data_IF_634114159251
#
_entry.id   IF_634114159251
#
_cell.length_a   1.000
_cell.length_b   1.000
_cell.length_c   1.000
_cell.angle_alpha   90.00
_cell.angle_beta   90.00
_cell.angle_gamma   90.00
#
_symmetry.space_group_name_H-M   'P 1'
#
loop_
_entity.id
_entity.type
_entity.pdbx_description
1 polymer ?
#
# COMPACT_ATOMS: atom_id res chain seq x y z
N UNK A 1 -57.66 14.64 -53.98
CA UNK A 1 -57.04 16.32 -54.52
C UNK A 1 -55.86 16.16 -53.74
N UNK A 2 -54.67 16.53 -54.91
CA UNK A 2 -53.20 16.60 -55.07
C UNK A 2 -53.51 18.07 -54.19
N UNK A 3 -52.73 18.03 -53.42
CA UNK A 3 -51.75 19.82 -53.51
C UNK A 3 -50.48 19.21 -52.44
N UNK A 4 -49.40 19.24 -53.07
CA UNK A 4 -47.75 19.38 -52.32
C UNK A 4 -47.69 20.27 -51.39
N UNK A 5 -46.41 20.26 -50.36
CA UNK A 5 -45.64 21.26 -50.04
C UNK A 5 -44.25 20.12 -49.51
N UNK A 6 -43.04 20.51 -50.37
CA UNK A 6 -41.67 20.36 -50.04
C UNK A 6 -41.04 20.57 -49.28
N UNK A 7 -39.69 20.24 -49.21
CA UNK A 7 -38.45 20.88 -48.85
C UNK A 7 -38.25 20.51 -47.22
N UNK A 8 -37.38 19.66 -46.90
CA UNK A 8 -36.29 20.03 -45.77
C UNK A 8 -35.70 18.31 -45.04
N UNK A 9 -34.82 17.67 -45.98
CA UNK A 9 -34.24 16.95 -44.97
C UNK A 9 -32.80 17.15 -44.35
N UNK A 10 -32.76 18.22 -43.36
CA UNK A 10 -31.61 18.10 -42.86
C UNK A 10 -30.85 16.81 -42.16
N UNK A 11 -30.14 16.54 -42.91
CA UNK A 11 -29.20 15.04 -42.50
C UNK A 11 -28.51 15.63 -41.08
N UNK A 12 -28.59 14.97 -40.35
CA UNK A 12 -27.92 15.32 -38.52
C UNK A 12 -26.89 14.25 -38.58
N UNK A 13 -25.80 14.23 -38.78
CA UNK A 13 -24.65 13.83 -38.42
C UNK A 13 -24.43 13.52 -37.34
N UNK A 14 -25.08 12.15 -36.64
CA UNK A 14 -24.46 12.11 -35.35
C UNK A 14 -23.03 11.29 -35.73
N UNK A 15 -22.22 12.09 -35.10
CA UNK A 15 -21.01 11.75 -34.20
C UNK A 15 -21.03 10.27 -33.63
N UNK A 16 -20.50 9.32 -34.12
CA UNK A 16 -20.38 7.84 -33.38
C UNK A 16 -19.00 7.95 -32.32
N UNK A 17 -19.14 8.57 -31.41
CA UNK A 17 -17.87 9.01 -30.61
C UNK A 17 -17.48 7.12 -29.94
N UNK A 18 -16.28 6.21 -30.73
CA UNK A 18 -16.07 4.88 -30.43
C UNK A 18 -15.50 5.29 -29.44
N UNK A 19 -15.92 5.08 -28.08
CA UNK A 19 -15.04 5.16 -26.63
C UNK A 19 -14.85 3.57 -26.60
N UNK A 20 -13.07 3.82 -27.28
CA UNK A 20 -12.19 2.33 -26.93
C UNK A 20 -12.55 2.13 -25.43
N UNK A 21 -13.19 1.08 -24.96
CA UNK A 21 -13.18 0.44 -23.46
C UNK A 21 -12.07 -0.32 -23.42
N UNK A 22 -10.65 0.47 -22.93
CA UNK A 22 -9.83 -0.62 -22.56
C UNK A 22 -10.15 -1.65 -21.49
N UNK A 23 -10.35 -3.00 -22.13
CA UNK A 23 -10.30 -4.31 -21.48
C UNK A 23 -9.59 -4.32 -21.04
N UNK A 24 -9.66 -4.02 -19.71
CA UNK A 24 -8.52 -4.38 -18.83
C UNK A 24 -8.97 -5.97 -18.37
N UNK A 25 -7.90 -6.76 -18.80
CA UNK A 25 -8.52 -8.33 -18.14
C UNK A 25 -7.90 -7.95 -16.54
N UNK A 26 -9.19 -8.11 -16.16
CA UNK A 26 -9.05 -8.63 -14.67
C UNK A 26 -7.98 -9.28 -14.35
N UNK A 27 -6.69 -8.16 -13.54
CA UNK A 27 -5.73 -9.09 -12.74
C UNK A 27 -6.25 -10.74 -12.42
N UNK A 28 -6.05 -11.72 -13.12
CA UNK A 28 -5.99 -13.04 -11.77
C UNK A 28 -5.91 -13.14 -10.80
N UNK A 29 -6.83 -12.63 -9.99
CA UNK A 29 -7.05 -12.88 -8.69
C UNK A 29 -6.12 -14.14 -8.24
N UNK A 30 -5.18 -13.51 -7.79
CA UNK A 30 -4.47 -14.16 -6.64
C UNK A 30 -4.73 -15.34 -5.56
N UNK A 31 -4.46 -16.24 -5.53
CA UNK A 31 -5.17 -16.82 -4.04
C UNK A 31 -4.12 -17.63 -2.86
N UNK A 32 -4.92 -16.80 -1.90
CA UNK A 32 -3.49 -17.44 -0.26
C UNK A 32 -4.27 -18.37 -0.27
N UNK A 33 -2.71 -19.60 0.40
CA UNK A 33 -3.14 -20.97 0.14
C UNK A 33 -1.77 -20.97 1.00
N UNK A 34 -1.87 -22.55 1.19
CA UNK A 34 -1.16 -23.49 2.00
C UNK A 34 -0.60 -24.85 1.36
N UNK A 35 0.75 -24.96 1.73
CA UNK A 35 1.34 -26.24 0.67
C UNK A 35 0.60 -27.41 1.08
N UNK A 36 -0.26 -27.39 2.26
CA UNK A 36 -0.74 -29.02 2.39
C UNK A 36 -2.04 -29.04 1.31
N UNK A 37 -2.94 -27.42 1.16
CA UNK A 37 -4.07 -27.61 -0.07
C UNK A 37 -2.97 -27.58 -1.48
N UNK A 38 -2.37 -27.27 -1.72
CA UNK A 38 -1.61 -27.41 -2.80
C UNK A 38 -1.44 -28.61 -3.68
N UNK A 39 -0.95 -29.80 -2.36
CA UNK A 39 -0.86 -30.92 -2.11
C UNK A 39 -2.33 -31.92 -2.33
N UNK A 40 -3.24 -31.78 -1.58
CA UNK A 40 -3.99 -32.17 -1.77
C UNK A 40 -4.84 -31.77 -2.83
N UNK A 41 -5.71 -30.64 -3.34
CA UNK A 41 -6.16 -30.61 -4.39
C UNK A 41 -5.43 -29.66 -5.05
N UNK A 42 -4.85 -30.08 -6.13
CA UNK A 42 -3.84 -30.14 -7.23
C UNK A 42 -4.18 -29.48 -8.70
N UNK A 43 -5.67 -30.24 -8.66
CA UNK A 43 -6.33 -29.90 -9.86
C UNK A 43 -6.74 -28.55 -9.88
N UNK A 44 -7.16 -28.19 -8.34
CA UNK A 44 -8.00 -26.69 -8.55
C UNK A 44 -6.90 -25.89 -8.40
N UNK A 45 -5.64 -25.70 -8.46
CA UNK A 45 -4.87 -25.33 -7.67
C UNK A 45 -4.00 -24.84 -9.54
N UNK A 46 -3.30 -25.82 -10.07
CA UNK A 46 -3.14 -26.23 -11.11
C UNK A 46 -3.42 -24.98 -12.37
N UNK A 47 -2.29 -23.89 -12.60
CA UNK A 47 -2.60 -23.04 -13.41
C UNK A 47 -2.95 -21.71 -13.31
N UNK A 48 -3.02 -22.09 -11.63
CA UNK A 48 -3.97 -20.32 -11.02
C UNK A 48 -2.44 -19.51 -9.98
N UNK A 49 -2.56 -18.10 -10.22
CA UNK A 49 -1.49 -17.85 -9.07
C UNK A 49 -1.79 -18.03 -7.74
N UNK A 50 -0.42 -17.88 -7.07
CA UNK A 50 -0.98 -18.77 -5.94
C UNK A 50 -0.58 -17.27 -4.74
N UNK A 51 -0.27 -17.49 -3.59
CA UNK A 51 0.38 -17.10 -2.69
C UNK A 51 0.62 -17.61 -1.13
N UNK A 52 2.05 -18.47 -1.09
CA UNK A 52 1.86 -19.50 0.25
C UNK A 52 2.95 -18.68 0.89
N UNK A 53 3.18 -19.17 2.56
CA UNK A 53 3.93 -19.19 3.17
C UNK A 53 4.76 -20.52 3.65
N UNK A 54 6.07 -20.70 3.79
CA UNK A 54 6.96 -21.92 3.83
C UNK A 54 8.42 -21.44 4.14
N UNK A 55 9.06 -22.82 4.79
CA UNK A 55 10.44 -22.55 4.91
C UNK A 55 11.22 -22.67 3.45
N UNK A 56 11.44 -21.90 3.07
CA UNK A 56 12.62 -21.95 1.50
C UNK A 56 14.18 -22.05 2.10
N UNK A 57 14.02 -22.96 1.20
CA UNK A 57 15.83 -23.41 1.47
C UNK A 57 15.95 -24.55 0.13
N UNK A 58 17.19 -24.55 -0.11
CA UNK A 58 18.04 -25.65 -1.00
C UNK A 58 17.85 -27.00 -0.70
N UNK A 59 17.72 -28.00 -1.05
CA UNK A 59 17.62 -29.28 -0.95
C UNK A 59 17.69 -30.44 -2.42
N UNK A 60 18.77 -30.99 -2.22
CA UNK A 60 19.67 -31.57 -3.30
C UNK A 60 19.34 -30.61 -4.65
N UNK A 61 20.39 -29.19 -4.67
CA UNK A 61 20.25 -28.24 -5.79
C UNK A 61 19.14 -28.01 -5.93
N UNK A 62 17.70 -27.99 -5.46
CA UNK A 62 16.50 -27.37 -5.92
C UNK A 62 16.25 -26.26 -4.73
N UNK A 63 15.76 -25.03 -5.17
CA UNK A 63 15.22 -24.42 -4.31
C UNK A 63 13.39 -25.42 -4.22
N UNK A 64 13.36 -25.21 -2.57
CA UNK A 64 11.93 -25.95 -1.93
C UNK A 64 11.26 -24.79 -1.13
N UNK A 65 10.06 -25.41 -1.03
CA UNK A 65 9.46 -24.76 0.18
C UNK A 65 8.98 -25.48 0.86
N UNK A 66 8.97 -25.66 2.11
CA UNK A 66 8.36 -26.62 2.86
C UNK A 66 7.60 -26.37 4.05
N UNK A 67 7.02 -27.32 4.66
CA UNK A 67 6.46 -27.41 5.67
C UNK A 67 5.98 -28.68 6.60
N UNK A 68 5.21 -29.29 7.58
CA UNK A 68 5.11 -30.31 8.16
C UNK A 68 4.19 -31.20 7.27
N UNK A 69 3.56 -30.54 6.24
CA UNK A 69 2.53 -31.52 5.26
C UNK A 69 3.75 -31.71 4.02
N UNK A 70 4.46 -31.32 4.04
CA UNK A 70 5.86 -31.48 2.72
C UNK A 70 6.25 -30.59 1.79
N UNK A 71 6.90 -30.78 1.14
CA UNK A 71 7.59 -29.46 0.32
C UNK A 71 7.32 -29.77 -1.55
N UNK A 72 7.09 -28.58 -1.89
CA UNK A 72 7.19 -28.00 -3.27
C UNK A 72 8.28 -27.81 -3.73
N UNK A 73 8.95 -27.77 -5.35
CA UNK A 73 9.41 -27.52 -6.03
C UNK A 73 9.50 -25.65 -6.61
N UNK A 74 10.07 -25.05 -5.90
CA UNK A 74 10.52 -23.71 -6.69
C UNK A 74 10.59 -23.52 -7.91
N UNK A 75 10.74 -22.63 -9.16
CA UNK A 75 11.75 -22.67 -9.87
C UNK A 75 11.12 -21.08 -10.57
N UNK A 76 12.72 -20.40 -9.80
CA UNK A 76 12.43 -19.05 -9.89
C UNK A 76 13.77 -18.21 -10.53
N UNK A 77 14.15 -17.16 -10.89
CA UNK A 77 15.47 -17.02 -11.18
C UNK A 77 15.83 -16.26 -10.00
N UNK A 78 17.28 -16.70 -9.72
CA UNK A 78 18.00 -15.82 -8.76
C UNK A 78 18.39 -17.18 -8.00
N UNK A 79 19.09 -16.71 -6.80
CA UNK A 79 19.46 -17.43 -5.49
C UNK A 79 18.12 -17.74 -4.77
N UNK A 80 18.39 -18.85 -3.73
CA UNK A 80 17.28 -18.71 -2.75
C UNK A 80 17.39 -18.27 -2.06
N UNK A 81 16.52 -17.67 -1.26
CA UNK A 81 16.42 -16.94 0.16
C UNK A 81 16.50 -18.18 0.94
N UNK A 82 17.29 -17.90 2.11
CA UNK A 82 17.05 -19.04 3.20
C UNK A 82 16.36 -18.55 4.54
N UNK A 83 15.08 -19.30 4.94
CA UNK A 83 14.24 -18.53 6.00
C UNK A 83 12.58 -19.38 6.20
N UNK A 84 11.56 -18.17 6.04
CA UNK A 84 10.36 -18.43 6.25
C UNK A 84 9.96 -17.39 5.74
N UNK A 85 9.77 -17.53 3.83
CA UNK A 85 9.48 -16.91 2.99
C UNK A 85 7.75 -16.71 2.61
N UNK A 86 7.50 -15.83 2.26
CA UNK A 86 5.97 -15.92 1.25
C UNK A 86 6.47 -15.50 0.03
N UNK A 87 5.84 -16.78 -0.98
CA UNK A 87 6.40 -17.40 -2.11
C UNK A 87 4.63 -16.72 -3.39
N UNK A 88 5.21 -16.23 -4.24
CA UNK A 88 4.17 -16.06 -4.88
C UNK A 88 4.20 -16.46 -6.26
N UNK A 89 3.06 -16.64 -6.97
CA UNK A 89 3.78 -17.53 -8.84
C UNK A 89 2.75 -18.74 -9.13
N UNK A 90 2.53 -18.99 -9.74
CA UNK A 90 1.51 -19.98 -10.50
C UNK A 90 2.05 -21.36 -10.01
N UNK A 91 1.07 -22.35 -9.71
CA UNK A 91 1.06 -23.64 -9.41
C UNK A 91 1.13 -24.56 -10.65
N UNK A 92 1.99 -25.13 -10.61
CA UNK A 92 1.54 -26.06 -11.83
C UNK A 92 1.81 -27.65 -11.43
N UNK A 93 0.81 -28.57 -11.94
CA UNK A 93 1.04 -29.80 -11.63
C UNK A 93 1.32 -30.52 -13.08
N UNK A 94 2.21 -30.47 -13.77
CA UNK A 94 2.91 -31.02 -15.19
C UNK A 94 2.68 -32.13 -15.36
N UNK A 95 2.06 -33.21 -14.57
CA UNK A 95 1.15 -34.30 -15.71
C UNK A 95 -0.41 -34.11 -16.08
N UNK A 96 -0.67 -32.50 -15.56
CA UNK A 96 -1.93 -32.18 -16.02
C UNK A 96 -1.90 -31.28 -17.29
N UNK A 97 -0.77 -30.82 -17.72
CA UNK A 97 0.07 -29.95 -18.62
C UNK A 97 0.09 -31.11 -20.35
N UNK A 98 -0.30 -30.53 -21.56
CA UNK A 98 0.63 -31.53 -22.43
C UNK A 98 1.62 -31.18 -22.92
N UNK A 99 2.25 -32.45 -23.11
CA UNK A 99 3.91 -32.27 -23.31
C UNK A 99 4.34 -30.98 -24.34
N UNK A 100 3.29 -30.13 -25.29
CA UNK A 100 3.83 -29.49 -26.41
C UNK A 100 2.76 -28.07 -25.91
N UNK A 101 2.62 -28.21 -24.25
CA UNK A 101 2.10 -26.56 -23.59
C UNK A 101 3.38 -25.59 -23.86
N UNK A 102 2.98 -24.77 -24.77
CA UNK A 102 4.11 -23.70 -24.88
C UNK A 102 4.18 -22.73 -23.59
N UNK A 103 4.35 -22.77 -22.28
CA UNK A 103 4.49 -22.52 -21.35
C UNK A 103 5.56 -23.18 -20.56
N UNK A 104 5.74 -24.87 -21.49
CA UNK A 104 7.16 -25.52 -21.04
C UNK A 104 7.80 -25.44 -21.69
N UNK A 105 8.05 -24.00 -23.03
CA UNK A 105 8.99 -24.00 -24.17
C UNK A 105 10.23 -22.91 -23.28
N UNK A 106 9.95 -22.47 -22.28
CA UNK A 106 10.97 -22.06 -21.76
C UNK A 106 11.98 -22.29 -21.15
N UNK A 107 11.73 -23.49 -20.39
CA UNK A 107 12.22 -24.55 -19.60
C UNK A 107 12.89 -26.07 -20.37
N UNK A 108 14.10 -26.03 -19.76
CA UNK A 108 14.67 -27.81 -20.18
C UNK A 108 13.44 -28.22 -19.38
N UNK A 109 13.11 -29.66 -19.47
CA UNK A 109 12.16 -30.48 -18.69
C UNK A 109 13.12 -31.25 -17.54
N UNK A 110 14.21 -31.51 -17.84
CA UNK A 110 14.89 -32.27 -17.87
C UNK A 110 15.57 -31.90 -16.64
N UNK A 111 16.54 -30.68 -16.60
CA UNK A 111 16.91 -30.08 -15.52
C UNK A 111 15.96 -29.50 -14.61
N UNK A 112 15.02 -28.96 -15.46
CA UNK A 112 14.02 -27.74 -14.12
C UNK A 112 12.83 -29.28 -13.32
N UNK A 113 12.50 -30.01 -14.05
CA UNK A 113 11.54 -31.34 -13.39
C UNK A 113 11.52 -32.35 -13.55
N UNK A 114 13.17 -32.78 -14.16
CA UNK A 114 13.12 -34.28 -14.11
C UNK A 114 12.39 -35.29 -15.15
N UNK A 115 11.74 -34.50 -15.90
CA UNK A 115 10.82 -35.21 -16.50
C UNK A 115 11.82 -35.35 -18.16
N UNK A 116 11.85 -36.76 -18.65
CA UNK A 116 12.36 -37.29 -19.49
C UNK A 116 11.45 -36.90 -21.09
N UNK A 117 12.00 -35.85 -21.69
CA UNK A 117 11.20 -35.92 -23.09
C UNK A 117 10.49 -36.90 -24.25
N UNK A 118 11.62 -38.10 -24.01
CA UNK A 118 11.83 -39.12 -24.72
C UNK A 118 10.65 -40.31 -24.26
N UNK A 119 10.68 -40.07 -22.77
CA UNK A 119 10.07 -41.07 -22.11
C UNK A 119 8.57 -40.71 -21.66
N UNK A 120 7.46 -41.69 -20.66
CA UNK A 120 6.50 -41.15 -20.42
C UNK A 120 5.88 -39.91 -19.71
N UNK A 121 5.14 -39.61 -20.12
CA UNK A 121 4.45 -38.13 -19.32
C UNK A 121 4.56 -38.81 -18.32
N UNK A 122 4.66 -37.44 -16.73
CA UNK A 122 4.02 -38.01 -15.72
C UNK A 122 2.81 -38.20 -15.27
N UNK A 123 2.44 -38.89 -14.65
CA UNK A 123 1.17 -38.62 -14.16
C UNK A 123 0.42 -37.24 -13.40
N UNK A 124 -0.76 -37.22 -13.33
CA UNK A 124 -1.33 -36.07 -12.37
C UNK A 124 -0.84 -36.05 -10.90
N UNK A 125 -0.40 -35.07 -10.26
CA UNK A 125 -0.02 -35.21 -9.15
C UNK A 125 1.62 -35.65 -8.62
N UNK A 126 2.28 -36.14 -9.64
CA UNK A 126 3.77 -36.76 -9.88
C UNK A 126 4.55 -35.64 -9.65
N UNK A 127 4.14 -34.78 -10.40
CA UNK A 127 5.60 -33.70 -11.03
C UNK A 127 4.87 -32.53 -10.57
N UNK A 128 4.80 -31.85 -9.17
CA UNK A 128 4.51 -30.54 -9.09
C UNK A 128 5.56 -29.24 -8.86
N UNK A 129 5.56 -27.92 -9.42
CA UNK A 129 6.19 -26.85 -9.25
C UNK A 129 5.53 -25.71 -8.90
N UNK A 130 6.39 -24.83 -8.04
CA UNK A 130 5.76 -23.34 -8.08
C UNK A 130 6.57 -22.32 -9.34
N UNK A 131 6.00 -21.87 -10.19
CA UNK A 131 6.68 -20.98 -11.21
C UNK A 131 6.67 -19.90 -10.42
N UNK A 132 7.68 -18.98 -9.63
CA UNK A 132 8.08 -18.05 -8.89
C UNK A 132 7.99 -16.86 -9.49
N UNK A 133 6.88 -15.84 -9.21
CA UNK A 133 7.21 -14.59 -9.58
C UNK A 133 8.32 -13.62 -8.44
N UNK A 134 8.15 -13.97 -7.56
CA UNK A 134 8.65 -12.99 -6.29
C UNK A 134 8.94 -14.25 -5.01
N UNK A 135 10.20 -14.28 -4.42
CA UNK A 135 10.28 -14.98 -2.92
C UNK A 135 10.47 -13.74 -1.86
N UNK A 136 10.16 -14.05 -1.25
CA UNK A 136 10.36 -12.59 -0.24
C UNK A 136 10.11 -13.06 1.43
N UNK A 137 11.15 -12.66 2.54
CA UNK A 137 10.79 -12.83 3.90
C UNK A 137 9.74 -12.49 4.09
N UNK A 138 8.85 -13.53 4.47
CA UNK A 138 7.62 -13.67 5.12
C UNK A 138 7.18 -12.62 6.60
N UNK A 139 6.16 -11.63 6.51
CA UNK A 139 6.27 -10.69 7.70
C UNK A 139 5.55 -11.09 8.82
N UNK A 140 5.32 -11.76 9.89
CA UNK A 140 4.41 -12.16 10.92
C UNK A 140 3.12 -10.80 11.20
N UNK A 141 1.49 -11.84 10.97
CA UNK A 141 0.67 -10.83 10.45
C UNK A 141 0.81 -10.49 11.75
N UNK A 142 0.17 -9.09 12.41
CA UNK A 142 -0.65 -8.41 13.45
C UNK A 142 -1.38 -8.47 13.96
N UNK A 143 -2.63 -9.14 13.75
CA UNK A 143 -3.65 -9.82 13.72
C UNK A 143 -4.04 -10.84 13.31
N UNK A 144 -5.28 -11.70 13.65
CA UNK A 144 -5.94 -13.23 13.26
C UNK A 144 -6.73 -12.44 11.95
N UNK A 145 -6.38 -13.03 10.78
CA UNK A 145 -7.00 -12.70 9.14
C UNK A 145 -7.58 -13.69 8.82
N UNK A 146 -8.47 -14.06 7.56
CA UNK A 146 -8.36 -14.93 6.83
C UNK A 146 -7.31 -15.60 6.02
N UNK A 147 -6.80 -14.78 5.27
CA UNK A 147 -5.22 -14.31 4.78
C UNK A 147 -4.41 -15.21 6.14
N UNK A 148 -4.01 -14.64 7.18
CA UNK A 148 -3.42 -15.32 8.20
C UNK A 148 -3.33 -16.46 8.39
N UNK A 149 -4.81 -17.02 8.62
CA UNK A 149 -5.18 -18.10 9.26
C UNK A 149 -4.82 -19.52 7.73
N UNK A 150 -4.66 -18.88 6.61
CA UNK A 150 -4.83 -19.81 5.62
C UNK A 150 -3.33 -20.22 5.02
N UNK A 151 -2.29 -18.54 5.18
CA UNK A 151 -0.87 -18.81 5.08
C UNK A 151 -0.09 -19.35 6.45
N UNK A 152 -0.55 -19.54 7.26
CA UNK A 152 0.67 -19.95 8.89
C UNK A 152 -0.60 -21.13 9.20
N UNK A 153 -1.32 -22.08 8.41
CA UNK A 153 -2.64 -22.95 9.43
C UNK A 153 -1.64 -23.49 10.85
N UNK A 154 -0.57 -23.82 11.06
CA UNK A 154 -0.25 -24.20 12.15
C UNK A 154 -0.07 -23.18 13.70
N UNK A 155 0.25 -21.52 13.07
CA UNK A 155 -0.15 -20.69 14.39
C UNK A 155 -1.71 -20.78 14.65
N UNK A 156 -2.52 -21.00 14.09
CA UNK A 156 -3.98 -20.44 13.76
C UNK A 156 -4.68 -21.94 14.48
N UNK A 157 -3.92 -22.99 14.04
CA UNK A 157 -5.44 -24.01 14.51
C UNK A 157 -5.37 -24.34 15.78
N UNK A 158 -6.88 -24.78 16.12
CA UNK A 158 -7.19 -24.82 17.68
C UNK A 158 -7.19 -23.39 18.13
N UNK A 159 -6.84 -21.84 17.21
CA UNK A 159 -7.31 -20.87 18.56
C UNK A 159 -8.53 -20.59 17.84
N UNK A 160 -8.98 -19.67 19.03
CA UNK A 160 -10.59 -18.69 19.10
C UNK A 160 -10.07 -17.58 18.84
N UNK A 161 -10.46 -16.91 16.78
CA UNK A 161 -10.27 -16.03 16.56
C UNK A 161 -11.69 -15.03 16.56
N UNK A 162 -11.18 -14.21 15.58
CA UNK A 162 -12.43 -13.27 14.94
C UNK A 162 -11.93 -12.83 14.37
N UNK A 163 -12.83 -13.01 12.43
CA UNK A 163 -12.55 -12.79 10.98
C UNK A 163 -13.70 -12.01 10.75
N UNK A 164 -13.20 -10.92 9.64
CA UNK A 164 -14.05 -10.61 9.31
C UNK A 164 -14.24 -11.07 7.05
N UNK A 165 -15.10 -10.94 6.66
CA UNK A 165 -14.75 -11.46 5.05
C UNK A 165 -16.48 -11.21 4.82
N UNK A 166 -16.15 -11.09 3.43
CA UNK A 166 -17.31 -10.47 2.18
C UNK A 166 -18.31 -12.31 2.25
N UNK A 167 -19.13 -12.57 2.48
CA UNK A 167 -20.29 -13.74 2.20
C UNK A 167 -19.92 -13.95 0.51
N UNK A 168 -19.80 -15.32 0.42
CA UNK A 168 -19.53 -16.25 -0.67
C UNK A 168 -20.67 -17.06 -0.36
N UNK A 169 -21.81 -17.35 0.39
CA UNK A 169 -22.85 -18.72 -0.27
C UNK A 169 -21.68 -19.84 0.00
N UNK A 170 -22.26 -21.08 -0.72
CA UNK A 170 -21.75 -22.11 -0.50
C UNK A 170 -20.89 -21.94 -1.69
N UNK A 171 -19.82 -21.65 -1.57
CA UNK A 171 -18.42 -21.26 -2.90
C UNK A 171 -19.14 -20.74 -4.03
N UNK A 172 -19.71 -19.91 -3.84
CA UNK A 172 -20.07 -19.34 -5.09
C UNK A 172 -19.25 -18.89 -6.62
N UNK A 173 -18.47 -18.12 -5.69
CA UNK A 173 -17.30 -17.41 -6.45
C UNK A 173 -16.45 -18.59 -7.14
N UNK A 174 -16.30 -20.27 -6.68
CA UNK A 174 -15.27 -20.77 -7.06
C UNK A 174 -13.61 -20.39 -6.04
N UNK A 175 -13.72 -20.56 -4.88
CA UNK A 175 -12.58 -19.54 -4.35
C UNK A 175 -11.90 -20.21 -3.59
N UNK A 176 -12.72 -21.82 -3.25
CA UNK A 176 -11.89 -23.09 -2.51
C UNK A 176 -12.16 -23.97 -3.19
N UNK A 177 -11.70 -25.07 -2.93
CA UNK A 177 -11.66 -26.42 -3.11
C UNK A 177 -13.24 -27.23 -2.45
N UNK A 178 -13.60 -27.64 -2.80
CA UNK A 178 -15.04 -28.87 -2.80
C UNK A 178 -14.93 -28.79 -1.04
N UNK A 179 -16.03 -28.57 -0.46
CA UNK A 179 -16.66 -27.97 1.40
C UNK A 179 -16.22 -29.34 2.00
N UNK A 180 -15.95 -28.78 2.82
CA UNK A 180 -15.50 -30.00 3.98
C UNK A 180 -16.87 -30.85 4.39
N UNK A 181 -17.93 -30.47 4.47
CA UNK A 181 -19.09 -30.78 4.42
C UNK A 181 -19.33 -31.25 6.08
N UNK A 182 -18.78 -30.62 6.72
CA UNK A 182 -19.32 -30.34 8.28
C UNK A 182 -20.38 -29.78 8.55
N UNK A 183 -21.29 -29.34 7.83
CA UNK A 183 -22.41 -28.67 7.84
C UNK A 183 -23.70 -28.38 6.81
N UNK A 184 -24.69 -28.62 6.94
CA UNK A 184 -26.01 -28.32 5.74
C UNK A 184 -25.92 -26.90 5.68
N UNK A 185 -24.89 -25.81 6.70
CA UNK A 185 -24.67 -24.74 6.29
C UNK A 185 -23.31 -24.28 5.85
N UNK A 186 -22.71 -25.19 6.04
CA UNK A 186 -21.40 -24.98 5.11
C UNK A 186 -21.47 -23.96 4.37
N UNK A 187 -20.60 -22.36 4.10
CA UNK A 187 -20.20 -21.12 3.85
C UNK A 187 -19.20 -20.62 3.82
N UNK A 188 -18.88 -19.89 2.67
CA UNK A 188 -17.28 -19.57 2.63
C UNK A 188 -17.54 -17.96 2.66
N UNK A 189 -16.33 -17.47 3.92
CA UNK A 189 -16.07 -15.61 3.67
C UNK A 189 -14.77 -15.77 2.88
N UNK A 190 -14.38 -14.68 2.58
CA UNK A 190 -13.59 -14.22 1.66
C UNK A 190 -13.47 -12.68 1.81
N UNK A 191 -11.48 -12.51 1.72
CA UNK A 191 -11.39 -10.94 2.10
C UNK A 191 -10.18 -11.03 1.13
N UNK A 192 -9.97 -10.16 0.83
CA UNK A 192 -8.89 -9.54 -0.24
C UNK A 192 -8.51 -11.03 -1.02
N UNK A 193 -7.31 -12.00 -1.24
CA UNK A 193 -7.20 -12.40 -2.13
C UNK A 193 -6.83 -13.98 -0.88
N UNK A 194 -7.49 -14.04 -0.20
CA UNK A 194 -7.90 -15.49 0.88
C UNK A 194 -9.52 -15.65 0.61
N UNK A 195 -10.01 -17.00 1.22
CA UNK A 195 -11.08 -17.28 1.47
C UNK A 195 -10.73 -18.54 2.73
N UNK A 196 -12.49 -18.30 3.63
CA UNK A 196 -12.19 -19.81 4.58
C UNK A 196 -13.18 -20.30 4.51
N UNK A 197 -13.73 -21.58 4.89
CA UNK A 197 -15.28 -22.01 4.81
C UNK A 197 -15.54 -21.44 6.72
N UNK A 198 -17.01 -21.38 6.72
CA UNK A 198 -17.25 -21.72 7.67
C UNK A 198 -17.84 -22.52 7.87
N UNK A 199 -18.25 -23.01 9.37
CA UNK A 199 -19.01 -24.40 9.46
C UNK A 199 -19.96 -24.18 10.14
N UNK A 200 -20.72 -25.02 10.38
CA UNK A 200 -21.53 -24.95 11.97
C UNK A 200 -22.36 -23.72 12.58
N UNK A 201 -22.06 -22.40 11.19
CA UNK A 201 -23.24 -21.41 11.22
C UNK A 201 -24.31 -21.78 10.07
N UNK A 202 -25.94 -21.01 10.77
CA UNK A 202 -26.85 -20.40 9.51
C UNK A 202 -26.58 -19.23 9.34
N UNK A 203 -26.09 -18.50 8.30
CA UNK A 203 -26.37 -17.03 8.24
C UNK A 203 -27.23 -16.16 8.22
N UNK A 204 -28.08 -16.54 9.53
CA UNK A 204 -28.94 -15.46 9.93
C UNK A 204 -28.61 -14.65 11.16
N UNK A 205 -28.95 -13.02 10.67
CA UNK A 205 -28.58 -12.16 11.80
C UNK A 205 -29.41 -10.97 11.64
N UNK A 206 -28.99 -10.27 12.20
CA UNK A 206 -29.65 -8.83 12.37
C UNK A 206 -29.44 -7.55 11.17
N UNK A 207 -30.46 -7.42 10.51
CA UNK A 207 -30.26 -6.55 9.72
C UNK A 207 -30.06 -4.89 10.38
N UNK A 208 -29.46 -3.90 9.52
CA UNK A 208 -29.58 -2.21 10.18
C UNK A 208 -30.18 -1.60 10.91
N UNK A 209 -31.79 -2.28 10.52
CA UNK A 209 -33.17 -2.21 11.04
C UNK A 209 -33.96 -3.04 12.15
N UNK A 210 -32.29 -3.66 12.72
CA UNK A 210 -32.68 -4.34 13.89
C UNK A 210 -33.74 -5.63 13.20
N UNK A 211 -34.30 -6.12 12.07
CA UNK A 211 -34.77 -7.34 11.72
C UNK A 211 -34.54 -8.62 11.62
N UNK A 212 -34.63 -9.70 12.23
CA UNK A 212 -33.78 -10.77 11.45
C UNK A 212 -33.41 -11.29 9.55
N UNK A 213 -32.75 -11.51 9.47
CA UNK A 213 -32.96 -11.93 7.81
C UNK A 213 -32.05 -12.77 7.64
N UNK A 214 -32.06 -13.47 6.58
CA UNK A 214 -30.90 -14.71 6.26
C UNK A 214 -30.46 -14.73 4.70
N UNK A 215 -29.33 -14.96 4.47
CA UNK A 215 -28.27 -15.05 3.57
C UNK A 215 -28.27 -16.26 2.90
N UNK A 216 -29.11 -15.92 1.60
CA UNK A 216 -29.51 -17.40 1.08
C UNK A 216 -27.51 -17.94 0.75
N UNK A 217 -27.51 -19.49 0.60
CA UNK A 217 -26.30 -19.91 0.69
C UNK A 217 -25.92 -20.25 -0.79
N UNK A 218 -26.87 -20.24 -1.62
CA UNK A 218 -27.07 -20.61 -3.09
C UNK A 218 -27.66 -18.81 -3.99
N UNK A 219 -27.78 -17.92 -3.23
CA UNK A 219 -28.13 -16.55 -3.33
C UNK A 219 -26.65 -15.87 -3.98
N UNK A 220 -26.27 -15.74 -5.11
CA UNK A 220 -25.69 -14.30 -5.57
C UNK A 220 -25.33 -13.13 -5.34
N UNK A 221 -27.00 -12.50 -5.22
CA UNK A 221 -27.50 -11.05 -4.59
C UNK A 221 -26.79 -10.90 -3.42
N UNK A 222 -26.30 -12.05 -2.66
CA UNK A 222 -26.31 -11.90 -1.07
C UNK A 222 -24.65 -11.97 -0.95
N UNK A 223 -23.92 -12.18 -1.92
CA UNK A 223 -22.11 -12.77 -2.10
C UNK A 223 -21.08 -11.72 -1.61
N UNK A 224 -22.68 -10.29 -1.39
CA UNK A 224 -21.58 -8.77 -1.31
C UNK A 224 -21.19 -8.10 0.18
N UNK A 225 -22.38 -8.94 1.00
CA UNK A 225 -22.00 -8.66 2.10
C UNK A 225 -21.12 -8.83 3.00
N UNK A 226 -20.59 -8.39 3.68
CA UNK A 226 -19.92 -7.99 4.47
C UNK A 226 -19.98 -8.74 6.30
N UNK A 227 -19.49 -9.87 6.64
CA UNK A 227 -19.74 -10.24 7.65
C UNK A 227 -18.62 -10.42 8.69
N UNK A 228 -18.58 -10.24 10.11
CA UNK A 228 -17.98 -10.65 11.12
C UNK A 228 -18.49 -11.84 12.26
N UNK A 229 -17.47 -13.03 12.43
CA UNK A 229 -17.75 -13.75 13.46
C UNK A 229 -16.58 -14.01 13.65
N UNK A 230 -16.94 -15.24 15.74
CA UNK A 230 -16.04 -15.66 15.97
C UNK A 230 -15.86 -17.42 16.39
N UNK A 231 -14.71 -17.74 16.04
CA UNK A 231 -14.63 -19.40 15.84
C UNK A 231 -13.66 -19.96 16.56
N UNK A 232 -13.54 -21.14 16.16
CA UNK A 232 -12.36 -21.55 16.38
C UNK A 232 -11.73 -22.21 14.48
N UNK A 233 -10.44 -22.32 14.85
CA UNK A 233 -9.41 -22.53 13.44
C UNK A 233 -9.36 -23.77 13.69
N UNK A 234 -10.05 -24.97 12.88
CA UNK A 234 -9.83 -26.02 12.48
C UNK A 234 -9.20 -26.12 11.08
N UNK A 235 -8.76 -27.60 10.68
CA UNK A 235 -7.86 -27.73 9.88
C UNK A 235 -8.26 -29.63 9.07
N UNK A 236 -8.06 -29.77 8.15
CA UNK A 236 -8.12 -31.23 7.30
C UNK A 236 -8.30 -30.96 5.90
N UNK A 237 -7.31 -32.13 5.51
CA UNK A 237 -6.69 -32.44 4.26
C UNK A 237 -6.59 -30.96 3.46
N UNK A 238 -5.70 -30.05 4.09
CA UNK A 238 -4.72 -28.91 3.46
C UNK A 238 -6.16 -27.90 3.58
N UNK A 239 -7.73 -27.90 3.99
CA UNK A 239 -8.34 -26.89 4.19
C UNK A 239 -8.34 -26.46 5.49
N UNK A 240 -8.66 -24.96 5.66
CA UNK A 240 -8.83 -24.34 7.14
C UNK A 240 -10.23 -24.01 6.59
N UNK A 241 -10.88 -24.29 8.04
CA UNK A 241 -12.43 -23.56 8.56
C UNK A 241 -12.13 -23.25 9.72
N UNK A 242 -13.66 -22.36 10.21
CA UNK A 242 -14.31 -21.91 11.16
C UNK A 242 -14.79 -22.69 11.36
N UNK A 243 -14.88 -23.37 12.71
CA UNK A 243 -16.01 -24.00 13.13
C UNK A 243 -16.46 -22.23 14.16
N UNK A 244 -17.58 -21.93 13.95
CA UNK A 244 -18.63 -20.43 14.04
C UNK A 244 -19.08 -20.75 15.33
N UNK A 245 -18.77 -19.73 16.62
CA UNK A 245 -19.51 -20.08 17.70
C UNK A 245 -21.08 -19.14 17.45
N UNK A 246 -21.46 -19.77 17.88
CA UNK A 246 -22.95 -19.81 17.89
C UNK A 246 -23.84 -17.80 18.20
N UNK A 247 -23.92 -17.08 17.95
CA UNK A 247 -24.38 -16.03 17.59
C UNK A 247 -23.52 -14.97 17.34
N UNK A 248 -22.04 -15.42 17.18
CA UNK A 248 -21.11 -14.14 17.00
C UNK A 248 -21.32 -13.35 15.51
N UNK A 249 -22.10 -13.86 14.87
CA UNK A 249 -22.36 -13.69 13.39
C UNK A 249 -23.14 -12.10 13.62
N UNK A 250 -22.23 -10.99 12.71
CA UNK A 250 -23.11 -10.09 12.65
C UNK A 250 -22.68 -9.12 10.75
N UNK A 251 -23.46 -8.10 10.65
CA UNK A 251 -22.77 -7.12 9.92
C UNK A 251 -21.74 -6.65 10.11
N UNK A 252 -20.62 -6.39 9.37
CA UNK A 252 -19.72 -5.60 9.39
C UNK A 252 -19.41 -4.74 7.80
N UNK A 253 -18.51 -3.67 8.36
CA UNK A 253 -17.96 -2.94 6.81
C UNK A 253 -17.00 -3.96 6.36
N UNK A 254 -16.57 -3.94 5.31
CA UNK A 254 -14.86 -4.02 4.45
C UNK A 254 -13.79 -3.19 5.25
N UNK A 255 -12.96 -4.28 5.73
CA UNK A 255 -11.45 -3.97 6.42
C UNK A 255 -11.44 -2.73 5.59
N UNK A 256 -11.60 -1.65 5.84
CA UNK A 256 -10.44 -0.11 5.68
C UNK A 256 -9.21 -1.40 5.20
N UNK A 257 -8.74 -1.67 3.80
CA UNK A 257 -7.43 -1.66 3.22
C UNK A 257 -6.88 -0.52 4.26
N UNK A 258 -5.45 -0.82 5.25
CA UNK A 258 -4.88 0.06 5.62
C UNK A 258 -4.65 0.81 4.48
N UNK A 259 -4.66 1.64 4.48
CA UNK A 259 -3.67 2.62 3.55
C UNK A 259 -2.36 2.59 4.11
N UNK A 260 -1.66 1.61 3.14
CA UNK A 260 -0.60 1.58 3.70
C UNK A 260 0.07 2.87 5.14
N UNK A 261 0.01 2.43 6.32
CA UNK A 261 1.27 3.05 6.63
C UNK A 261 2.42 2.91 6.28
N UNK A 262 2.56 3.93 5.02
CA UNK A 262 3.88 4.48 4.86
C UNK A 262 4.28 4.34 6.44
N UNK A 263 4.94 3.56 6.92
CA UNK A 263 6.20 3.52 7.43
C UNK A 263 6.92 4.33 6.23
N UNK A 264 6.88 5.36 6.31
CA UNK A 264 7.47 6.46 5.63
C UNK A 264 9.00 5.65 5.50
N UNK A 265 9.35 5.05 4.29
CA UNK A 265 10.90 4.83 3.67
C UNK A 265 11.51 5.75 4.60
N UNK A 266 11.91 5.41 6.01
CA UNK A 266 13.00 6.49 6.55
C UNK A 266 13.89 6.98 5.63
N UNK A 267 14.36 7.43 4.57
CA UNK A 267 14.96 7.94 3.67
C UNK A 267 16.17 8.64 4.23
N UNK A 268 17.22 8.04 4.65
CA UNK A 268 18.35 8.60 5.47
C UNK A 268 18.24 10.66 5.49
N UNK A 269 18.03 10.86 6.25
CA UNK A 269 17.55 12.60 5.82
C UNK A 269 18.42 13.16 5.41
N UNK A 270 17.89 14.08 4.78
CA UNK A 270 19.11 14.97 4.01
C UNK A 270 19.96 15.67 4.58
N UNK A 271 21.08 16.30 4.32
CA UNK A 271 21.64 17.52 5.27
C UNK A 271 21.05 18.29 5.50
N UNK A 272 21.03 19.20 6.69
CA UNK A 272 19.86 19.97 7.22
C UNK A 272 20.36 21.43 6.26
N UNK A 273 19.43 21.75 5.87
CA UNK A 273 18.97 23.07 4.89
C UNK A 273 19.96 24.53 5.65
N UNK A 274 20.59 24.96 5.02
CA UNK A 274 21.64 26.09 5.05
C UNK A 274 21.34 27.55 4.83
N UNK A 275 21.73 28.41 5.20
CA UNK A 275 21.55 29.41 4.45
C UNK A 275 22.87 29.81 3.66
N UNK A 276 22.36 30.31 2.11
CA UNK A 276 23.92 30.03 1.61
C UNK A 276 24.19 31.67 0.67
N UNK A 277 23.01 32.27 1.23
CA UNK A 277 23.23 33.83 0.37
C UNK A 277 22.14 34.56 1.10
N UNK A 278 22.74 35.90 1.32
CA UNK A 278 21.59 36.80 1.53
C UNK A 278 21.93 38.30 0.80
N UNK A 279 21.17 39.14 0.68
CA UNK A 279 20.92 40.40 0.86
C UNK A 279 19.39 41.23 1.60
N UNK A 280 20.24 42.04 2.08
CA UNK A 280 21.54 42.79 2.32
C UNK A 280 22.73 41.29 2.49
N UNK A 281 23.82 41.76 2.33
CA UNK A 281 24.94 40.55 2.76
C UNK A 281 25.62 41.31 4.48
N UNK A 282 26.05 40.17 4.95
CA UNK A 282 26.39 40.71 6.57
C UNK A 282 27.41 41.63 6.41
N UNK A 283 27.33 42.78 7.47
CA UNK A 283 27.97 43.78 6.99
C UNK A 283 28.29 44.94 6.36
N UNK A 284 27.12 44.58 5.52
CA UNK A 284 26.58 45.59 4.24
C UNK A 284 26.49 47.10 4.72
N UNK A 285 26.85 48.19 4.09
CA UNK A 285 26.57 49.68 4.45
C UNK A 285 26.04 50.30 3.29
N UNK A 286 25.59 51.51 4.03
CA UNK A 286 24.22 52.49 2.87
C UNK A 286 23.34 51.90 2.14
N UNK A 287 22.56 50.43 3.08
CA UNK A 287 21.98 49.82 2.59
C UNK A 287 20.58 50.96 2.40
N UNK A 288 19.84 51.11 1.09
CA UNK A 288 18.76 51.96 1.37
C UNK A 288 17.33 51.36 2.18
N UNK A 289 16.66 52.88 2.59
CA UNK A 289 15.73 52.41 3.73
C UNK A 289 14.43 51.79 3.22
N UNK A 290 14.38 51.71 1.33
CA UNK A 290 13.45 50.71 1.14
C UNK A 290 13.67 49.11 0.88
N UNK A 291 15.05 49.27 0.94
CA UNK A 291 15.43 47.36 1.18
C UNK A 291 14.36 46.75 1.34
N UNK A 292 14.74 45.45 0.46
CA UNK A 292 13.77 44.05 0.89
C UNK A 292 14.76 42.81 1.49
N UNK A 293 14.63 42.04 2.62
CA UNK A 293 15.82 41.30 2.87
C UNK A 293 15.52 40.03 2.30
N UNK A 294 16.44 39.41 1.34
CA UNK A 294 15.87 38.02 0.53
C UNK A 294 17.51 37.51 1.10
N UNK A 295 16.29 35.86 1.80
CA UNK A 295 17.58 34.75 2.15
C UNK A 295 17.69 33.26 1.54
N UNK A 296 18.67 32.97 0.61
CA UNK A 296 18.75 31.90 0.11
C UNK A 296 19.12 30.91 0.53
N UNK A 297 18.16 29.56 0.59
CA UNK A 297 18.50 28.46 1.20
C UNK A 297 18.99 27.28 0.45
N UNK A 298 20.02 26.69 0.60
CA UNK A 298 20.55 25.07 0.56
C UNK A 298 19.54 23.75 0.08
N UNK A 299 18.10 23.97 0.73
CA UNK A 299 17.03 23.41 0.81
C UNK A 299 15.56 23.87 0.96
N UNK A 300 14.75 22.90 0.77
CA UNK A 300 13.67 23.29 1.29
C UNK A 300 13.29 23.23 2.54
N UNK A 301 12.33 24.48 2.57
CA UNK A 301 11.77 24.81 4.07
C UNK A 301 10.37 24.17 4.46
N UNK A 302 10.14 23.75 4.88
CA UNK A 302 8.60 23.68 5.78
C UNK A 302 7.86 25.25 6.32
N UNK A 303 7.34 25.41 4.99
CA UNK A 303 6.53 27.31 5.53
C UNK A 303 6.26 27.28 6.60
N UNK A 304 5.65 26.13 7.31
CA UNK A 304 4.47 26.59 8.67
C UNK A 304 5.84 26.82 9.92
N UNK A 305 6.61 26.27 9.13
CA UNK A 305 7.53 26.38 10.80
C UNK A 305 8.76 27.75 11.11
N UNK A 306 8.68 28.52 9.41
CA UNK A 306 8.73 29.86 10.13
C UNK A 306 8.35 30.81 10.44
N UNK A 307 6.52 30.52 11.09
CA UNK A 307 6.16 31.74 11.45
C UNK A 307 6.65 31.53 13.15
N UNK A 308 6.62 32.65 13.92
CA UNK A 308 7.23 32.85 15.08
C UNK A 308 8.69 33.02 15.49
N UNK A 309 9.27 32.40 13.89
CA UNK A 309 10.78 32.36 14.44
C UNK A 309 11.48 33.22 13.08
N UNK A 310 11.23 34.05 12.92
CA UNK A 310 11.35 34.84 11.94
C UNK A 310 11.79 36.32 13.02
N UNK A 311 12.79 36.98 13.38
CA UNK A 311 12.75 38.51 14.14
C UNK A 311 13.58 39.50 13.15
N UNK A 312 13.57 40.49 13.39
CA UNK A 312 13.49 41.76 12.12
C UNK A 312 13.84 43.41 13.26
N UNK A 313 15.24 43.33 13.89
CA UNK A 313 14.83 44.65 14.70
C UNK A 313 16.49 45.63 14.37
N UNK A 314 16.16 46.59 14.95
CA UNK A 314 17.26 48.00 15.00
C UNK A 314 17.96 47.01 16.21
N UNK A 315 19.29 47.53 16.02
CA UNK A 315 20.51 47.24 16.90
C UNK A 315 20.09 48.70 18.13
N UNK A 316 19.90 48.08 19.51
CA UNK A 316 19.49 48.50 20.71
C UNK A 316 20.62 49.68 21.25
N UNK A 317 22.01 49.50 20.87
CA UNK A 317 22.61 49.95 21.35
C UNK A 317 22.81 51.63 20.60
N UNK A 318 22.21 51.68 19.42
CA UNK A 318 22.09 52.78 18.95
C UNK A 318 21.07 53.81 18.91
N UNK A 319 19.94 53.32 19.68
CA UNK A 319 19.09 54.02 20.42
C UNK A 319 19.44 54.66 21.49
N UNK A 320 19.98 53.54 22.48
CA UNK A 320 20.29 54.52 23.68
C UNK A 320 21.78 55.33 23.38
N UNK A 321 22.47 55.51 22.24
CA UNK A 321 23.43 56.82 21.58
C UNK A 321 22.65 57.59 21.31
N UNK A 322 21.44 57.38 20.84
CA UNK A 322 20.84 58.98 20.19
C UNK A 322 19.40 59.09 22.11
N UNK A 323 19.54 58.47 22.84
CA UNK A 323 19.15 59.31 23.95
C UNK A 323 17.63 58.84 23.68
N UNK A 324 17.26 57.61 23.35
CA UNK A 324 15.59 57.39 23.20
C UNK A 324 15.51 56.61 24.24
N UNK A 325 14.25 56.20 24.16
CA UNK A 325 13.64 55.39 25.57
C UNK A 325 13.75 53.99 25.39
N UNK A 326 13.31 54.04 23.78
CA UNK A 326 13.23 52.55 23.20
C UNK A 326 13.53 52.25 21.97
N UNK A 327 14.21 51.39 21.57
CA UNK A 327 14.02 50.85 20.00
C UNK A 327 12.94 50.86 19.39
N UNK A 328 12.94 52.06 18.16
CA UNK A 328 11.61 52.07 17.54
C UNK A 328 11.17 50.00 16.98
N UNK A 329 9.88 49.79 16.67
CA UNK A 329 9.24 48.31 16.44
C UNK A 329 9.38 48.65 14.60
N UNK A 330 10.40 47.09 13.89
CA UNK A 330 10.33 47.18 12.89
C UNK A 330 8.80 46.47 12.52
N UNK A 331 7.63 46.60 11.53
CA UNK A 331 6.88 46.27 11.04
C UNK A 331 7.13 45.44 9.75
N UNK A 332 7.21 44.11 10.03
CA UNK A 332 7.16 43.06 8.48
C UNK A 332 6.63 42.13 8.28
N UNK A 333 6.96 41.73 7.13
CA UNK A 333 6.28 40.50 5.98
C UNK A 333 7.15 39.56 5.65
N UNK A 334 7.07 38.25 5.96
CA UNK A 334 7.98 37.37 5.65
C UNK A 334 7.16 36.23 4.78
N UNK A 335 7.52 35.98 3.50
CA UNK A 335 7.11 34.92 2.52
C UNK A 335 7.85 33.81 2.01
N UNK A 336 7.64 32.66 2.56
CA UNK A 336 8.47 31.73 1.56
C UNK A 336 8.22 31.23 0.29
N UNK A 337 9.30 31.05 -0.65
CA UNK A 337 8.88 31.23 -1.91
C UNK A 337 10.10 29.16 -2.45
N UNK A 338 8.72 28.46 -2.29
CA UNK A 338 9.53 26.95 -2.59
C UNK A 338 10.83 27.00 -4.24
N UNK A 339 10.11 27.80 -4.71
CA UNK A 339 10.54 27.30 -6.30
C UNK A 339 11.74 28.02 -6.36
N UNK A 340 12.44 29.30 -5.95
CA UNK A 340 13.45 29.61 -5.79
C UNK A 340 14.61 29.57 -4.31
N UNK A 341 14.11 28.58 -3.09
CA UNK A 341 14.10 28.49 -1.64
C UNK A 341 14.71 29.99 -0.87
N UNK A 342 13.90 30.60 -1.54
CA UNK A 342 14.47 32.42 -0.29
C UNK A 342 12.40 32.36 0.10
N UNK A 343 13.60 32.94 1.41
CA UNK A 343 12.27 33.83 2.51
C UNK A 343 12.83 35.04 2.14
N UNK A 344 11.66 35.67 1.82
CA UNK A 344 11.59 37.40 1.27
C UNK A 344 10.92 38.03 2.64
N UNK A 345 11.54 39.05 2.92
CA UNK A 345 10.85 39.92 3.88
C UNK A 345 10.89 41.50 3.54
N UNK A 346 9.79 41.63 3.77
CA UNK A 346 9.27 43.14 3.48
C UNK A 346 8.72 43.88 4.55
N UNK A 347 9.35 45.25 4.37
CA UNK A 347 9.19 46.35 5.71
C UNK A 347 7.93 46.81 4.90
N UNK A 348 7.04 47.13 6.05
CA UNK A 348 5.54 47.72 5.86
C UNK A 348 5.81 49.50 5.94
N UNK A 349 7.02 50.20 6.34
CA UNK A 349 6.93 51.03 6.11
C UNK A 349 9.03 51.37 5.63
N UNK A 350 9.63 52.22 5.03
CA UNK A 350 10.61 52.59 5.11
C UNK A 350 11.66 52.54 6.25
N UNK A 351 12.91 51.67 6.53
CA UNK A 351 13.72 51.93 7.43
C UNK A 351 14.23 53.15 7.81
N UNK A 352 14.35 53.38 9.00
CA UNK A 352 14.92 54.28 9.73
C UNK A 352 16.17 54.71 9.11
N UNK A 353 17.31 55.90 8.38
CA UNK A 353 18.57 56.29 8.06
C UNK A 353 19.31 56.00 9.01
N UNK A 354 20.10 55.74 9.02
CA UNK A 354 21.61 55.60 9.83
C UNK A 354 21.90 54.48 11.24
N UNK A 355 20.85 53.49 11.46
CA UNK A 355 20.48 52.44 11.84
C UNK A 355 21.11 51.28 11.36
N UNK A 356 21.25 50.10 12.37
CA UNK A 356 21.33 49.13 11.85
C UNK A 356 20.61 47.46 12.21
N UNK A 357 20.37 47.37 11.49
CA UNK A 357 19.08 46.25 11.17
C UNK A 357 19.76 44.82 11.41
N UNK A 358 19.18 44.02 12.36
CA UNK A 358 19.75 42.94 12.62
C UNK A 358 18.37 41.61 12.66
N UNK A 359 18.68 40.90 11.55
CA UNK A 359 17.33 39.95 11.13
C UNK A 359 18.23 38.55 12.21
N UNK A 360 17.03 37.90 12.71
CA UNK A 360 17.28 36.28 13.15
C UNK A 360 16.61 35.30 12.51
N UNK A 361 16.80 34.27 11.69
CA UNK A 361 16.66 33.08 12.02
C UNK A 361 16.61 32.28 12.89
N UNK A 362 15.39 31.87 13.98
CA UNK A 362 15.63 31.83 15.24
C UNK A 362 15.38 29.99 15.14
N UNK A 363 15.63 29.28 16.63
CA UNK A 363 15.34 28.09 16.42
C UNK A 363 14.28 27.60 16.94
N UNK A 364 13.81 26.15 15.30
CA UNK A 364 12.37 25.34 15.40
C UNK A 364 12.48 25.58 13.81
N UNK A 365 13.06 26.47 13.22
CA UNK A 365 12.99 26.24 11.66
C UNK A 365 13.37 25.06 11.02
N UNK A 366 12.54 24.03 10.32
CA UNK A 366 12.94 23.35 9.64
C UNK A 366 12.59 22.86 8.32
N UNK A 367 13.63 22.11 7.34
CA UNK A 367 13.29 21.43 6.35
C UNK A 367 11.95 20.71 6.44
N UNK A 368 11.27 19.98 4.86
CA UNK A 368 10.56 19.63 4.74
C UNK A 368 10.48 17.86 5.36
N UNK A 369 12.12 17.75 5.22
CA UNK A 369 12.07 16.27 6.00
C UNK A 369 12.40 16.32 7.59
N UNK A 370 11.89 17.76 8.28
CA UNK A 370 12.16 17.61 9.39
C UNK A 370 13.44 18.12 10.37
N UNK A 371 14.39 18.41 9.33
CA UNK A 371 15.81 18.76 9.84
C UNK A 371 15.26 20.45 9.94
N UNK A 372 16.33 20.60 11.00
CA UNK A 372 16.53 22.02 11.90
C UNK A 372 17.30 22.60 10.72
N UNK A 373 16.88 24.16 10.73
CA UNK A 373 18.04 25.45 10.21
C UNK A 373 18.73 25.85 11.25
N UNK A 374 19.92 25.62 11.09
CA UNK A 374 20.47 26.13 12.22
C UNK A 374 20.29 27.54 11.97
N UNK A 375 20.61 28.56 13.53
CA UNK A 375 19.78 29.41 13.88
C UNK A 375 20.67 30.27 13.14
N UNK A 376 20.68 31.55 12.16
CA UNK A 376 21.32 32.35 11.61
C UNK A 376 20.92 33.80 11.52
N UNK A 377 21.91 34.70 11.89
CA UNK A 377 21.56 36.11 12.28
C UNK A 377 22.28 36.95 11.22
N UNK A 378 21.79 37.89 10.53
CA UNK A 378 22.40 38.94 9.51
C UNK A 378 22.21 40.09 10.05
N UNK A 379 23.19 41.00 10.07
CA UNK A 379 23.43 42.54 10.49
C UNK A 379 23.53 43.40 9.19
N UNK A 380 23.21 44.40 9.19
CA UNK A 380 23.52 45.41 7.85
C UNK A 380 23.31 46.78 8.31
N UNK A 381 24.04 47.99 8.13
CA UNK A 381 23.25 49.58 8.82
C UNK A 381 23.00 50.22 7.03
N UNK A 382 21.45 51.01 7.57
CA UNK A 382 21.31 51.83 6.77
C UNK A 382 21.89 53.01 6.36
N UNK A 383 21.54 53.53 4.64
CA UNK A 383 22.15 54.55 4.48
C UNK A 383 21.28 55.75 4.54
N UNK A 384 21.69 56.96 4.15
CA UNK A 384 20.94 58.09 3.64
C UNK A 384 19.47 58.42 2.80
N UNK A 385 19.88 57.10 2.08
CA UNK A 385 18.68 57.58 0.89
C UNK A 385 17.44 57.02 1.22
#
# INVERSE_FOLDING_TARGET
MISDLGFGIRAVAVALVVTTVSISAQPQVRRATNIAALLAYPTFYTGRPIVIVGKVGVEKDEIRVSSEAGSIRIVSKGSAPDGIDEVRGEFWDLGRMKPDDVRLSTYDLRATFHIDPDGPWPRAGEVTAIIATSVTPAQPPPAPSIRAIVLNPDRYFDQKVTISGQFSGRNLMGDLPDAPAKSRYDFVLRAADAAIWIINMRPRLKGADGKDFELGLDARIDTSRWLELRGTVQQGRGLMWLDAEAGSLKLSKPPTEPTPTEEAVRVPAGPPPEVIFSTPTEDETDVATTTTVRVQLSRDLDQATLKGHIQVRYLASQSAQRGEPDTPPIEFTARYNPANRVVEIRFAKPLERFRTVKVELGEGIAGTDGQPLKPWVLTFALGGS
#
